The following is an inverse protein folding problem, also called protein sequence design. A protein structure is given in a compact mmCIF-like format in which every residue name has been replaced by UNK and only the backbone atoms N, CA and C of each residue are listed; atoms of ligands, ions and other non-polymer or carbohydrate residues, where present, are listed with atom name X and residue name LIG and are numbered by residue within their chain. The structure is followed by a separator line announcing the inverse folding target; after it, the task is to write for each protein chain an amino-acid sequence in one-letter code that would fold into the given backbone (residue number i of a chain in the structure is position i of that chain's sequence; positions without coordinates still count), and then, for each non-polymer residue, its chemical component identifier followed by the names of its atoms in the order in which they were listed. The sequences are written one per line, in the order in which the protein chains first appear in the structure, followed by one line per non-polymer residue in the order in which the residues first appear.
data_IF_981024333495
#
_entry.id   IF_981024333495
#
_cell.length_a   1.000
_cell.length_b   1.000
_cell.length_c   1.000
_cell.angle_alpha   90.00
_cell.angle_beta   90.00
_cell.angle_gamma   90.00
#
_symmetry.space_group_name_H-M   'P 1'
#
loop_
_entity.id
_entity.type
_entity.pdbx_description
1 polymer ?
#
# COMPACT_ATOMS: atom_id res chain seq x y z
N UNK A 1 12.95 13.40 -5.50
CA UNK A 1 11.49 13.24 -5.17
C UNK A 1 11.92 14.46 -3.66
N UNK A 2 10.75 15.44 -3.38
CA UNK A 2 10.28 16.06 -2.60
C UNK A 2 8.58 15.63 -1.83
N UNK A 3 9.29 14.77 -1.15
CA UNK A 3 7.99 14.55 -0.22
C UNK A 3 8.43 14.84 1.31
N UNK A 4 7.51 14.98 2.59
CA UNK A 4 7.66 15.55 3.66
C UNK A 4 7.82 13.51 4.27
N UNK A 5 9.06 13.11 4.75
CA UNK A 5 9.49 11.95 5.37
C UNK A 5 8.04 11.55 6.66
N UNK A 6 8.29 12.35 7.29
CA UNK A 6 7.72 12.08 8.58
C UNK A 6 6.22 12.42 8.31
N UNK A 7 5.66 13.07 7.51
CA UNK A 7 3.93 12.97 6.88
C UNK A 7 3.89 11.59 6.46
N UNK A 8 4.78 11.43 5.21
CA UNK A 8 4.64 10.01 4.63
C UNK A 8 4.77 8.90 5.48
N UNK A 9 5.31 8.66 6.47
CA UNK A 9 5.63 7.37 7.17
C UNK A 9 4.36 7.59 8.50
N UNK A 10 3.51 8.81 8.48
CA UNK A 10 2.16 8.83 9.38
C UNK A 10 1.57 8.32 8.13
N UNK A 11 1.46 8.92 7.65
CA UNK A 11 0.06 8.29 6.47
C UNK A 11 0.42 6.62 5.86
N UNK A 12 1.57 6.31 5.63
CA UNK A 12 1.60 5.09 5.92
C UNK A 12 1.06 4.01 6.87
N UNK A 13 1.25 4.67 8.01
CA UNK A 13 0.62 3.89 9.46
C UNK A 13 -0.77 3.96 9.11
N UNK A 14 -1.66 4.60 8.47
CA UNK A 14 -2.86 4.47 8.63
C UNK A 14 -3.17 4.41 7.39
N UNK A 15 -2.52 4.07 6.43
CA UNK A 15 -3.34 4.18 5.29
C UNK A 15 -4.38 2.87 5.15
N UNK A 16 -4.29 1.80 5.33
CA UNK A 16 -5.09 0.57 5.66
C UNK A 16 -6.17 1.25 7.19
N UNK A 17 -6.45 1.80 7.80
CA UNK A 17 -7.02 1.75 8.90
C UNK A 17 -8.42 2.16 8.75
N UNK A 18 -8.89 2.47 7.51
CA UNK A 18 -10.39 1.97 6.91
C UNK A 18 -10.96 0.37 6.90
N UNK A 19 -10.42 -0.36 6.73
CA UNK A 19 -10.26 -1.44 6.79
C UNK A 19 -10.78 -2.38 7.82
N UNK A 20 -10.38 -1.65 8.89
CA UNK A 20 -11.53 -1.91 10.20
C UNK A 20 -12.91 -2.37 10.39
N UNK A 21 -13.65 -1.53 9.17
CA UNK A 21 -14.71 -1.14 9.02
C UNK A 21 -15.41 -2.35 7.48
N UNK A 22 -14.39 -1.93 6.49
CA UNK A 22 -14.69 -2.47 5.50
C UNK A 22 -14.22 -4.12 5.26
N UNK A 23 -13.12 -4.63 6.01
CA UNK A 23 -12.17 -5.48 6.12
C UNK A 23 -11.49 -5.56 5.03
N UNK A 24 -10.06 -6.49 4.55
CA UNK A 24 -9.54 -6.13 3.15
C UNK A 24 -10.41 -6.76 2.03
N UNK A 25 -10.39 -6.58 1.53
CA UNK A 25 -10.93 -7.00 -0.24
C UNK A 25 -9.73 -6.86 -1.04
N UNK A 26 -9.76 -8.36 -1.43
CA UNK A 26 -8.71 -8.71 -2.37
C UNK A 26 -8.91 -7.75 -3.82
N UNK A 27 -7.58 -7.71 -3.86
CA UNK A 27 -7.08 -6.98 -5.20
C UNK A 27 -8.19 -7.51 -6.48
N UNK A 28 -7.99 -8.83 -6.66
CA UNK A 28 -8.42 -8.87 -7.95
C UNK A 28 -10.15 -9.13 -8.07
N UNK A 29 -10.87 -8.61 -6.96
CA UNK A 29 -12.65 -8.35 -6.63
C UNK A 29 -12.29 -6.59 -6.34
N UNK A 30 -11.61 -6.38 -5.83
CA UNK A 30 -11.44 -4.40 -6.04
C UNK A 30 -11.24 -3.92 -7.32
N UNK A 31 -10.71 -4.62 -8.01
CA UNK A 31 -10.64 -4.25 -9.56
C UNK A 31 -11.27 -5.02 -10.89
N UNK A 32 -12.62 -5.89 -10.08
CA UNK A 32 -13.31 -6.74 -11.55
C UNK A 32 -13.75 -5.44 -12.30
N UNK A 33 -14.14 -4.77 -12.18
CA UNK A 33 -14.77 -3.95 -13.39
C UNK A 33 -14.63 -2.29 -12.89
N UNK A 34 -15.15 -1.34 -13.67
CA UNK A 34 -15.33 0.16 -13.25
C UNK A 34 -15.95 0.62 -12.04
N UNK A 35 -17.16 -0.01 -12.40
CA UNK A 35 -18.31 0.22 -11.11
C UNK A 35 -18.22 -0.28 -10.12
N UNK A 36 -17.54 -1.71 -9.75
CA UNK A 36 -17.14 -1.94 -8.51
C UNK A 36 -16.05 -1.48 -7.89
N UNK A 37 -15.38 -0.83 -8.45
CA UNK A 37 -13.75 -0.14 -8.59
C UNK A 37 -14.51 1.22 -7.87
N UNK A 38 -15.26 2.13 -8.24
CA UNK A 38 -15.63 3.26 -7.93
C UNK A 38 -16.79 3.08 -6.64
N UNK A 39 -18.00 2.12 -6.48
CA UNK A 39 -18.43 1.55 -5.29
C UNK A 39 -17.50 1.32 -4.30
N UNK A 40 -16.51 0.70 -4.36
CA UNK A 40 -15.28 0.34 -3.18
C UNK A 40 -14.95 1.76 -2.81
N UNK A 41 -14.25 2.55 -3.52
CA UNK A 41 -13.67 3.61 -3.34
C UNK A 41 -14.73 4.54 -2.36
N UNK A 42 -15.81 4.02 -3.28
CA UNK A 42 -17.23 5.37 -2.08
C UNK A 42 -17.25 4.61 -0.96
N UNK A 43 -17.04 3.31 -0.66
CA UNK A 43 -17.61 2.77 0.62
C UNK A 43 -16.14 2.91 1.62
N UNK A 44 -14.50 2.78 0.80
CA UNK A 44 -13.75 3.33 1.71
C UNK A 44 -13.47 4.83 2.33
N UNK A 45 -14.44 5.84 1.56
CA UNK A 45 -14.19 6.88 1.74
C UNK A 45 -15.23 6.97 3.07
N UNK A 46 -16.38 6.55 3.03
CA UNK A 46 -17.45 6.62 4.07
C UNK A 46 -16.80 6.31 5.28
N UNK A 47 -16.11 4.87 5.00
CA UNK A 47 -15.10 3.79 6.59
C UNK A 47 -14.17 4.50 6.99
N UNK A 48 -13.58 5.74 6.28
CA UNK A 48 -12.40 6.69 6.60
C UNK A 48 -13.17 8.04 7.17
N UNK A 49 -14.07 8.32 6.57
CA UNK A 49 -15.07 9.64 7.09
C UNK A 49 -15.83 9.35 8.35
N UNK A 50 -16.19 7.83 8.74
CA UNK A 50 -16.48 7.87 10.29
C UNK A 50 -15.67 7.39 11.22
N UNK A 51 -14.05 6.81 10.68
CA UNK A 51 -13.20 6.75 11.46
C UNK A 51 -12.59 8.07 12.14
N UNK A 52 -12.63 9.22 11.44
CA UNK A 52 -12.31 10.42 11.64
C UNK A 52 -13.60 11.05 12.21
N UNK A 53 -14.83 11.04 12.16
CA UNK A 53 -15.93 10.99 13.90
C UNK A 53 -15.88 10.29 14.63
N UNK A 54 -15.22 9.25 14.59
CA UNK A 54 -14.96 8.88 16.37
C UNK A 54 -14.06 9.79 17.29
N UNK A 55 -12.95 10.39 16.16
CA UNK A 55 -11.84 11.14 17.15
C UNK A 55 -13.37 12.27 17.92
N UNK A 56 -12.31 12.70 19.10
CA UNK A 56 -12.46 13.88 19.66
C UNK A 56 -12.29 15.21 18.97
N UNK A 57 -12.98 16.26 18.85
CA UNK A 57 -12.85 17.40 18.39
C UNK A 57 -11.86 17.73 17.90
N UNK A 58 -10.97 17.98 19.07
CA UNK A 58 -9.84 18.20 18.55
C UNK A 58 -8.34 17.67 17.90
N UNK A 59 -8.68 16.34 17.86
CA UNK A 59 -8.12 16.05 17.13
C UNK A 59 -8.77 15.65 15.77
N UNK A 60 -9.57 16.14 15.27
CA UNK A 60 -10.30 15.91 13.62
C UNK A 60 -9.55 16.66 12.90
N UNK A 61 -8.77 18.22 13.43
CA UNK A 61 -8.18 18.41 11.70
C UNK A 61 -6.54 17.96 11.85
N UNK A 62 -6.44 16.94 12.75
CA UNK A 62 -5.21 16.42 12.70
C UNK A 62 -4.76 15.16 11.70
N UNK A 63 -6.11 14.46 11.63
CA UNK A 63 -6.11 13.36 11.31
C UNK A 63 -7.08 13.27 10.10
N UNK A 64 -7.86 14.48 9.60
CA UNK A 64 -8.48 14.37 8.38
C UNK A 64 -7.44 14.18 7.16
N UNK A 65 -6.41 14.73 6.83
CA UNK A 65 -5.18 14.67 5.78
C UNK A 65 -4.76 13.37 6.14
N UNK A 66 -4.86 12.64 6.92
CA UNK A 66 -4.26 10.99 6.65
C UNK A 66 -5.61 10.50 6.53
N UNK A 67 -6.48 10.91 6.69
CA UNK A 67 -7.27 9.13 6.24
C UNK A 67 -8.54 9.68 5.08
N UNK A 68 -8.17 11.18 4.84
CA UNK A 68 -9.04 11.86 3.71
C UNK A 68 -7.72 12.15 2.83
N UNK A 69 -7.71 11.49 1.40
CA UNK A 69 -6.48 12.00 0.41
C UNK A 69 -6.74 13.29 -0.01
N UNK A 70 -6.13 14.37 -0.16
CA UNK A 70 -5.67 15.13 -0.70
C UNK A 70 -5.14 15.46 -1.60
N UNK A 71 -5.30 16.19 -2.98
CA UNK A 71 -4.85 16.28 -4.31
C UNK A 71 -3.32 16.64 -4.19
N UNK A 72 -3.11 18.10 -3.28
CA UNK A 72 -1.89 18.78 -2.47
C UNK A 72 -0.73 17.55 -2.28
N UNK A 73 -0.79 16.79 -1.94
CA UNK A 73 -0.40 15.74 -1.13
C UNK A 73 -0.94 14.15 -1.90
N UNK A 74 -0.87 14.25 -3.02
CA UNK A 74 -0.74 13.00 -3.86
C UNK A 74 0.73 12.30 -4.44
N UNK A 75 1.83 13.14 -4.04
CA UNK A 75 3.44 12.45 -4.17
C UNK A 75 3.08 11.58 -3.01
N UNK A 76 2.74 12.15 -1.77
CA UNK A 76 3.10 10.81 -0.24
C UNK A 76 2.20 9.87 -0.39
N UNK A 77 0.86 9.71 -1.43
CA UNK A 77 -0.28 9.06 -1.40
C UNK A 77 0.76 7.80 -2.43
N UNK A 78 0.75 8.21 -3.64
CA UNK A 78 1.71 7.53 -4.46
C UNK A 78 3.07 6.97 -3.91
N UNK A 79 4.09 7.25 -3.31
CA UNK A 79 5.12 6.60 -2.18
C UNK A 79 4.47 5.54 -1.59
N UNK A 80 2.89 5.41 -0.71
CA UNK A 80 2.50 4.96 0.25
C UNK A 80 2.41 3.69 -0.81
N UNK A 81 1.33 3.89 -1.74
CA UNK A 81 0.95 2.87 -3.01
C UNK A 81 2.55 2.24 -3.39
N UNK A 82 3.41 3.07 -4.23
CA UNK A 82 4.62 2.32 -4.23
C UNK A 82 4.87 1.04 -3.21
N UNK A 83 5.22 1.53 -1.78
CA UNK A 83 5.99 0.89 -1.01
C UNK A 83 4.58 -0.40 -0.38
N UNK A 84 3.11 -0.06 -0.82
CA UNK A 84 2.12 -1.37 0.06
C UNK A 84 2.66 -2.56 -1.43
N UNK A 85 2.56 -1.75 -2.64
CA UNK A 85 3.12 -2.79 -3.93
C UNK A 85 4.68 -3.63 -3.37
N UNK A 86 5.54 -3.34 -2.99
CA UNK A 86 6.69 -4.07 -2.59
C UNK A 86 6.88 -4.61 -1.39
N UNK A 87 5.93 -4.04 -0.36
CA UNK A 87 5.51 -5.31 0.82
C UNK A 87 4.96 -6.40 0.40
N UNK A 88 3.74 -6.04 -0.50
CA UNK A 88 3.16 -7.76 -1.22
C UNK A 88 3.79 -8.06 -2.00
N UNK A 89 5.06 -7.48 -3.03
CA UNK A 89 5.51 -8.59 -3.42
C UNK A 89 6.77 -9.52 -2.60
N UNK A 90 7.18 -8.72 -1.53
CA UNK A 90 8.10 -9.35 0.00
C UNK A 90 7.25 -10.83 -0.16
N UNK A 91 6.21 -10.08 0.66
CA UNK A 91 5.18 -11.57 0.94
C UNK A 91 4.81 -12.06 0.01
N UNK A 92 5.22 -12.53 -1.25
CA UNK A 92 4.85 -13.43 -2.39
C UNK A 92 6.07 -13.65 -2.24
N UNK A 93 7.37 -13.36 -2.61
CA UNK A 93 8.62 -14.24 -2.07
C UNK A 93 8.77 -15.17 -1.36
N UNK A 94 8.68 -14.43 -0.03
CA UNK A 94 8.41 -15.24 1.18
C UNK A 94 7.55 -16.21 1.36
N UNK A 95 6.45 -16.35 0.74
CA UNK A 95 5.47 -17.39 0.18
C UNK A 95 5.61 -18.38 -0.56
N UNK A 96 6.51 -18.26 -1.49
CA UNK A 96 7.16 -18.66 -2.23
C UNK A 96 8.25 -19.64 -1.88
N UNK A 97 9.28 -18.91 -1.14
CA UNK A 97 9.99 -19.93 -0.31
C UNK A 97 9.65 -20.87 1.00
N UNK A 98 8.24 -20.50 1.43
CA UNK A 98 7.99 -21.63 2.11
C UNK A 98 7.13 -22.76 1.17
N UNK A 99 7.48 -22.62 -0.02
CA UNK A 99 6.96 -23.70 -1.13
C UNK A 99 5.51 -23.44 -1.23
N UNK A 100 5.08 -22.39 -0.67
CA UNK A 100 3.41 -21.97 -0.94
C UNK A 100 3.12 -21.19 -2.72
N UNK A 101 2.88 -21.97 -4.17
CA UNK A 101 2.78 -22.00 -5.09
C UNK A 101 1.62 -21.10 -5.30
N UNK A 102 0.88 -21.17 -4.41
CA UNK A 102 -0.23 -19.71 -5.09
C UNK A 102 0.19 -18.19 -5.03
N UNK A 103 1.14 -18.43 -5.00
CA UNK A 103 1.83 -16.82 -5.00
C UNK A 103 2.24 -16.38 -6.04
N UNK A 104 2.64 -17.23 -6.86
CA UNK A 104 3.68 -17.18 -8.28
C UNK A 104 2.92 -15.94 -9.14
N UNK A 105 1.61 -16.58 -9.21
CA UNK A 105 0.89 -15.51 -10.45
C UNK A 105 0.42 -14.04 -9.90
N UNK A 106 0.73 -14.29 -8.73
CA UNK A 106 0.73 -13.05 -8.07
C UNK A 106 2.06 -12.47 -8.08
N UNK A 107 3.06 -12.39 -7.53
CA UNK A 107 4.30 -11.87 -7.20
C UNK A 107 4.60 -11.64 -9.01
N UNK A 108 4.30 -12.23 -10.06
CA UNK A 108 4.48 -11.99 -11.24
C UNK A 108 3.71 -10.66 -11.96
N UNK A 109 2.08 -10.53 -11.48
CA UNK A 109 0.90 -9.39 -11.52
C UNK A 109 1.97 -8.08 -10.89
N UNK A 110 2.60 -8.43 -9.69
CA UNK A 110 2.96 -7.22 -9.00
C UNK A 110 3.94 -6.60 -9.52
N UNK A 111 5.45 -7.62 -9.65
CA UNK A 111 6.24 -7.27 -10.62
C UNK A 111 6.33 -6.39 -11.54
N UNK A 112 5.46 -6.56 -12.56
CA UNK A 112 4.89 -5.75 -13.60
C UNK A 112 4.43 -4.64 -13.51
N UNK A 113 3.36 -4.44 -12.10
CA UNK A 113 2.70 -3.52 -11.84
C UNK A 113 4.18 -2.16 -11.73
N UNK A 114 5.04 -2.90 -10.32
CA UNK A 114 6.18 -2.13 -9.94
C UNK A 114 6.97 -1.50 -11.14
N UNK A 115 7.10 -2.21 -12.16
CA UNK A 115 8.06 -2.28 -13.45
C UNK A 115 7.29 -0.93 -13.94
N UNK A 116 5.84 -0.72 -14.33
CA UNK A 116 4.73 0.14 -14.68
C UNK A 116 4.51 1.06 -14.55
N UNK A 117 4.73 1.45 -13.31
CA UNK A 117 5.19 2.91 -12.34
C UNK A 117 5.91 3.63 -12.71
N UNK A 118 6.94 3.44 -13.70
CA UNK A 118 8.01 4.35 -13.74
C UNK A 118 8.58 5.29 -13.03
N UNK A 119 9.13 4.78 -11.92
CA UNK A 119 9.30 5.83 -10.44
C UNK A 119 10.63 5.36 -10.34
N UNK A 120 11.83 6.72 -9.97
CA UNK A 120 13.07 6.32 -9.40
C UNK A 120 13.52 5.55 -8.47
N UNK A 121 12.67 5.75 -7.31
CA UNK A 121 12.67 5.77 -5.80
C UNK A 121 12.30 3.95 -6.00
N UNK A 122 11.08 3.27 -6.38
CA UNK A 122 10.88 2.14 -6.52
C UNK A 122 12.15 1.50 -7.32
N UNK A 123 12.80 1.71 -8.30
CA UNK A 123 13.72 1.04 -8.85
C UNK A 123 15.33 1.17 -8.29
N UNK A 124 15.32 1.80 -7.29
CA UNK A 124 16.79 2.03 -6.45
C UNK A 124 16.28 1.01 -5.71
N UNK A 125 14.76 0.93 -5.19
CA UNK A 125 14.70 -0.01 -3.92
C UNK A 125 14.40 -1.28 -4.62
N UNK A 126 14.12 -1.60 -5.90
CA UNK A 126 14.04 -3.37 -6.13
C UNK A 126 15.72 -3.39 -6.40
N UNK A 127 16.51 -2.73 -7.42
CA UNK A 127 17.98 -3.23 -7.73
C UNK A 127 18.67 -3.09 -6.35
N UNK A 128 19.01 -2.25 -5.01
CA UNK A 128 19.87 -2.37 -3.59
C UNK A 128 19.42 -3.20 -2.87
N UNK A 129 17.78 -3.58 -2.71
CA UNK A 129 17.48 -3.87 -1.78
C UNK A 129 16.75 -5.55 -1.92
N UNK A 130 15.98 -5.48 -2.99
CA UNK A 130 15.14 -6.64 -2.85
C UNK A 130 15.90 -8.19 -2.78
N UNK A 131 17.01 -8.43 -3.42
CA UNK A 131 18.00 -9.68 -3.68
C UNK A 131 18.33 -9.87 -2.19
N UNK A 132 18.69 -9.26 -1.10
CA UNK A 132 18.45 -9.61 0.41
C UNK A 132 16.77 -10.20 0.84
N UNK A 133 15.64 -9.73 0.07
CA UNK A 133 14.77 -10.89 0.48
C UNK A 133 14.65 -12.10 -0.24
N UNK A 134 15.91 -12.85 -0.96
CA UNK A 134 15.93 -13.61 -1.38
C UNK A 134 16.46 -14.69 -0.48
N UNK A 135 17.47 -13.85 0.22
CA UNK A 135 18.48 -14.84 1.29
C UNK A 135 17.69 -15.30 2.19
N UNK A 136 18.19 -16.82 2.95
CA UNK A 136 17.90 -17.32 3.88
C UNK A 136 18.46 -16.38 5.19
N UNK A 137 17.85 -17.04 6.35
CA UNK A 137 18.43 -15.91 7.66
C UNK A 137 20.26 -16.43 7.60
N UNK A 138 20.28 -17.60 7.21
CA UNK A 138 21.82 -18.29 7.58
C UNK A 138 22.58 -17.39 6.18
N UNK A 139 21.98 -17.14 4.87
CA UNK A 139 22.87 -16.05 4.20
C UNK A 139 23.10 -14.66 4.12
N UNK A 140 22.29 -14.22 5.56
CA UNK A 140 22.34 -12.58 5.57
C UNK A 140 23.38 -12.30 6.90
N UNK A 141 24.27 -13.05 7.03
CA UNK A 141 25.47 -12.56 8.12
C UNK A 141 26.55 -11.81 6.84
#
# INVERSE_FOLDING_TARGET
MDVNPEKTVLYAIYHDASEIFTGDMPTPVKYFNTVIKTAYKDVELAASRRLLKLLPEDFYSDYEGILIPREDEKEIWKTIKAADKISAYIKCIEEEKSGNKEFLKAKQTILKDLISMDREDVNIFMSDFMDGYELTLDEME
#
